data_IF_690117488336
#
_entry.id   IF_690117488336
#
_cell.length_a   1.000
_cell.length_b   1.000
_cell.length_c   1.000
_cell.angle_alpha   90.00
_cell.angle_beta   90.00
_cell.angle_gamma   90.00
#
_symmetry.space_group_name_H-M   'P 1'
#
loop_
_entity.id
_entity.type
_entity.pdbx_description
1 polymer ?
#
# COMPACT_ATOMS: atom_id res chain seq x y z
N UNK A 1 -2.47 1.39 25.38
CA UNK A 1 -3.31 2.65 25.34
C UNK A 1 -3.17 3.66 24.16
N UNK A 2 -4.36 4.21 23.81
CA UNK A 2 -4.52 5.00 22.23
C UNK A 2 -3.96 6.42 22.61
N UNK A 3 -3.19 6.75 21.65
CA UNK A 3 -2.93 8.49 21.59
C UNK A 3 -4.10 9.13 20.06
N UNK A 4 -4.82 10.13 21.05
CA UNK A 4 -6.11 10.64 20.26
C UNK A 4 -5.16 11.28 18.90
N UNK A 5 -5.76 11.41 17.98
CA UNK A 5 -5.22 11.73 16.57
C UNK A 5 -4.79 13.07 17.08
N UNK A 6 -5.34 14.06 17.93
CA UNK A 6 -4.94 16.12 18.50
C UNK A 6 -3.58 15.56 18.95
N UNK A 7 -3.23 14.10 19.82
CA UNK A 7 -1.99 14.26 20.28
C UNK A 7 -0.69 13.77 19.82
N UNK A 8 -1.66 12.91 18.83
CA UNK A 8 -0.34 12.71 17.55
C UNK A 8 0.19 14.25 16.84
N UNK A 9 -0.58 14.94 16.32
CA UNK A 9 -0.43 16.00 15.87
C UNK A 9 0.55 16.91 16.59
N UNK A 10 0.26 17.03 17.73
CA UNK A 10 1.17 17.84 19.16
C UNK A 10 2.68 17.00 18.97
N UNK A 11 2.62 15.64 18.93
CA UNK A 11 4.06 14.96 19.08
C UNK A 11 4.85 15.41 17.58
N UNK A 12 4.31 15.40 16.40
CA UNK A 12 4.92 15.79 15.09
C UNK A 12 5.11 17.58 15.17
N UNK A 13 4.57 18.32 15.54
CA UNK A 13 4.96 19.32 15.81
C UNK A 13 6.00 19.95 16.53
N UNK A 14 5.75 19.39 17.59
CA UNK A 14 7.01 19.30 18.86
C UNK A 14 8.54 18.64 18.57
N UNK A 15 8.22 17.77 17.77
CA UNK A 15 9.14 17.11 17.01
C UNK A 15 9.97 18.04 16.00
N UNK A 16 9.06 18.95 14.95
CA UNK A 16 9.99 19.89 13.85
C UNK A 16 9.92 20.77 14.57
N UNK A 17 9.74 21.49 15.81
CA UNK A 17 10.05 22.85 16.32
C UNK A 17 11.54 22.27 16.99
N UNK A 18 11.71 20.80 17.91
CA UNK A 18 13.23 20.72 18.36
C UNK A 18 14.44 20.58 17.02
N UNK A 19 13.92 20.29 15.64
CA UNK A 19 14.74 20.55 14.32
C UNK A 19 14.99 21.96 14.29
N UNK A 20 13.99 23.19 14.62
CA UNK A 20 13.90 24.60 14.35
C UNK A 20 14.82 24.83 15.47
N UNK A 21 14.80 24.96 16.69
CA UNK A 21 15.39 24.76 17.66
C UNK A 21 17.35 24.78 17.31
N UNK A 22 17.48 23.69 17.40
CA UNK A 22 18.88 23.58 17.30
C UNK A 22 19.64 24.01 15.82
N UNK A 23 18.89 23.79 14.46
CA UNK A 23 19.32 24.43 13.46
C UNK A 23 19.01 25.61 12.99
N UNK A 24 18.45 26.76 13.78
CA UNK A 24 18.22 27.78 13.36
C UNK A 24 18.12 28.87 14.53
N UNK A 25 18.23 29.80 14.24
CA UNK A 25 18.44 31.27 15.33
C UNK A 25 17.02 32.21 15.61
N UNK A 26 15.81 31.68 14.89
CA UNK A 26 14.59 31.99 14.57
C UNK A 26 13.95 32.22 16.09
N UNK A 27 13.28 33.40 16.33
CA UNK A 27 12.74 33.76 17.56
C UNK A 27 11.97 32.23 17.98
N UNK A 28 11.61 32.37 19.26
CA UNK A 28 11.02 31.47 19.80
C UNK A 28 9.21 31.56 19.51
N UNK A 29 9.01 32.73 19.38
CA UNK A 29 7.77 32.95 18.95
C UNK A 29 7.70 32.58 17.91
N UNK A 30 8.17 32.62 16.80
CA UNK A 30 8.47 32.34 15.07
C UNK A 30 8.64 30.59 14.94
N UNK A 31 8.98 30.00 15.68
CA UNK A 31 9.10 28.62 15.70
C UNK A 31 8.08 27.78 16.00
N UNK A 32 7.26 28.42 17.18
CA UNK A 32 5.96 28.38 17.62
C UNK A 32 5.03 28.33 16.42
N UNK A 33 4.98 29.68 15.59
CA UNK A 33 3.61 29.60 14.67
C UNK A 33 4.52 28.60 13.34
N UNK A 34 5.83 28.97 12.79
CA UNK A 34 5.89 27.55 11.71
C UNK A 34 5.48 26.44 11.99
N UNK A 35 5.51 26.04 13.28
CA UNK A 35 5.16 24.20 13.56
C UNK A 35 3.64 24.30 13.78
N UNK A 36 2.97 25.10 13.91
CA UNK A 36 1.35 25.26 14.24
C UNK A 36 0.64 24.75 15.03
N UNK A 37 1.62 26.07 16.19
CA UNK A 37 1.06 25.93 17.58
C UNK A 37 0.32 27.50 17.62
N UNK A 38 -1.11 27.35 18.29
CA UNK A 38 -1.92 28.97 18.11
C UNK A 38 -1.58 29.87 18.98
N UNK A 39 -0.15 29.51 20.08
CA UNK A 39 0.38 30.16 20.26
C UNK A 39 1.67 30.39 21.42
N UNK A 40 2.56 31.08 21.42
CA UNK A 40 3.75 30.73 22.24
C UNK A 40 3.55 30.14 23.20
N UNK A 41 2.12 30.72 24.48
CA UNK A 41 2.08 29.56 25.81
C UNK A 41 1.56 28.79 25.18
N UNK A 42 1.01 28.11 24.45
CA UNK A 42 0.57 26.64 24.15
C UNK A 42 1.62 25.86 23.52
N UNK A 43 2.55 26.27 22.96
CA UNK A 43 4.00 25.62 22.71
C UNK A 43 4.76 25.57 23.29
N UNK A 44 4.93 26.51 24.75
CA UNK A 44 6.07 26.55 25.84
C UNK A 44 5.22 25.50 26.89
N UNK A 45 4.07 25.41 27.12
CA UNK A 45 3.29 24.35 27.61
C UNK A 45 3.66 22.48 27.30
N UNK A 46 3.39 22.20 25.84
CA UNK A 46 3.54 21.83 25.62
C UNK A 46 4.68 21.07 25.26
N UNK A 47 5.89 21.70 25.06
CA UNK A 47 7.33 21.63 24.80
C UNK A 47 7.39 21.20 26.66
N UNK A 48 7.65 21.86 27.41
CA UNK A 48 7.69 21.70 28.88
C UNK A 48 6.88 20.29 29.67
N UNK A 49 5.73 20.00 28.78
CA UNK A 49 5.12 18.57 29.59
C UNK A 49 6.29 17.54 28.66
N UNK A 50 6.54 17.77 27.43
CA UNK A 50 7.23 16.71 26.44
C UNK A 50 8.84 16.32 27.38
N UNK A 51 9.45 17.53 27.00
CA UNK A 51 11.25 17.29 27.53
C UNK A 51 11.14 18.13 28.72
N UNK A 52 10.74 18.35 29.49
CA UNK A 52 10.22 18.94 30.71
C UNK A 52 11.51 20.00 30.96
N UNK A 53 11.65 21.26 29.73
CA UNK A 53 12.25 22.06 29.53
C UNK A 53 11.67 22.86 28.59
N UNK A 54 12.19 24.63 28.95
CA UNK A 54 11.57 25.52 28.42
C UNK A 54 12.41 25.11 26.45
N UNK A 55 11.59 26.06 25.67
CA UNK A 55 12.13 25.64 25.02
C UNK A 55 13.54 26.89 24.37
N UNK A 56 13.12 27.34 25.15
CA UNK A 56 14.59 28.52 25.38
C UNK A 56 16.17 28.04 25.95
N UNK A 57 15.48 27.28 27.34
CA UNK A 57 16.66 26.22 27.46
C UNK A 57 16.77 25.31 26.68
N UNK A 58 16.00 24.78 25.94
CA UNK A 58 16.61 23.67 25.28
C UNK A 58 17.16 24.04 24.04
N UNK A 59 17.13 25.41 23.42
CA UNK A 59 18.24 26.24 22.52
C UNK A 59 19.60 26.12 23.41
N UNK A 60 19.27 26.51 24.32
CA UNK A 60 20.67 26.67 24.97
C UNK A 60 21.29 25.73 25.01
N UNK A 61 21.26 24.45 25.16
CA UNK A 61 22.06 23.57 25.41
C UNK A 61 22.12 22.79 24.48
N UNK A 62 21.62 23.23 23.59
CA UNK A 62 21.67 22.00 21.94
C UNK A 62 21.49 22.64 21.01
N UNK A 63 21.46 23.86 20.80
CA UNK A 63 21.98 25.00 19.25
C UNK A 63 23.78 24.72 19.10
N UNK A 64 23.64 24.34 17.30
CA UNK A 64 24.44 24.51 17.11
C UNK A 64 24.59 25.61 16.52
N UNK A 65 25.78 26.41 17.09
CA UNK A 65 26.30 27.81 16.44
C UNK A 65 26.72 27.50 14.89
N UNK A 66 25.86 27.68 14.46
CA UNK A 66 25.95 28.39 12.37
C UNK A 66 27.12 29.25 12.88
N UNK A 67 28.32 29.38 13.02
CA UNK A 67 29.67 30.97 12.67
C UNK A 67 29.46 31.11 11.57
N UNK A 68 28.78 32.19 10.96
CA UNK A 68 29.16 32.97 9.74
C UNK A 68 30.57 32.71 9.52
N UNK A 69 31.06 31.86 8.32
CA UNK A 69 32.14 32.55 7.87
C UNK A 69 32.56 31.70 6.25
N UNK A 70 32.09 32.59 5.65
CA UNK A 70 32.72 32.14 3.95
C UNK A 70 33.73 32.02 4.04
N UNK A 71 34.70 30.71 3.06
CA UNK A 71 36.03 30.00 2.35
C UNK A 71 36.47 28.84 3.28
N UNK A 72 36.58 27.99 2.07
CA UNK A 72 37.51 26.53 2.54
C UNK A 72 37.37 25.57 2.20
N UNK A 73 37.20 24.95 1.38
CA UNK A 73 37.70 23.30 1.18
C UNK A 73 38.30 22.58 2.24
N UNK A 74 37.77 21.43 3.02
CA UNK A 74 38.77 20.81 3.51
C UNK A 74 37.52 20.23 4.81
N UNK A 75 37.51 18.85 4.98
CA UNK A 75 36.91 18.01 6.27
C UNK A 75 36.70 18.91 7.49
N UNK A 76 35.03 18.70 7.73
CA UNK A 76 34.63 18.78 8.66
C UNK A 76 33.80 17.50 9.39
N UNK A 77 34.17 16.62 9.26
CA UNK A 77 32.98 15.37 10.02
C UNK A 77 34.28 15.06 10.99
N UNK A 78 33.87 16.05 12.51
CA UNK A 78 34.03 15.25 14.11
C UNK A 78 34.18 16.31 15.24
N UNK A 79 33.31 17.06 15.41
CA UNK A 79 33.29 17.44 16.23
C UNK A 79 31.76 17.50 17.68
N UNK A 80 30.77 16.30 16.51
CA UNK A 80 29.98 15.42 17.80
C UNK A 80 30.43 14.55 18.45
N UNK A 81 31.57 13.82 18.12
CA UNK A 81 32.51 12.43 18.88
C UNK A 81 32.88 12.84 19.86
N UNK A 82 33.11 14.62 20.44
CA UNK A 82 33.80 14.86 21.59
C UNK A 82 33.21 15.54 22.70
N UNK A 83 32.04 15.71 22.77
CA UNK A 83 31.29 16.43 23.75
C UNK A 83 31.40 14.62 24.91
N UNK A 84 31.81 15.62 26.18
CA UNK A 84 31.48 14.53 27.51
C UNK A 84 30.32 14.00 27.69
N UNK A 85 28.82 14.91 27.41
CA UNK A 85 27.65 14.72 27.68
C UNK A 85 27.13 13.30 26.59
N UNK A 86 27.54 13.66 25.57
CA UNK A 86 27.23 12.18 24.36
C UNK A 86 28.23 11.63 24.77
N UNK A 87 28.96 10.93 25.55
CA UNK A 87 29.50 9.90 25.98
C UNK A 87 28.70 9.50 27.31
N UNK A 88 28.35 10.17 28.42
CA UNK A 88 27.27 9.96 29.66
C UNK A 88 26.25 10.07 28.99
N UNK A 89 25.10 10.68 27.93
CA UNK A 89 24.22 9.47 27.20
C UNK A 89 24.03 8.44 27.28
N UNK A 90 25.58 8.06 26.19
CA UNK A 90 25.57 6.55 25.34
C UNK A 90 26.09 5.76 26.58
N UNK A 91 26.59 5.82 27.50
CA UNK A 91 27.25 5.01 28.57
C UNK A 91 25.43 4.67 29.32
N UNK A 92 24.63 5.27 29.28
CA UNK A 92 23.75 4.79 30.22
C UNK A 92 22.80 3.91 29.39
N UNK A 93 23.19 3.42 28.06
CA UNK A 93 23.07 2.70 26.77
C UNK A 93 23.97 1.55 26.89
N UNK A 94 24.63 1.82 27.28
CA UNK A 94 26.27 0.59 27.11
C UNK A 94 25.84 -0.22 28.67
N UNK A 95 25.52 0.20 29.55
CA UNK A 95 25.52 -0.37 30.72
C UNK A 95 24.08 -1.29 31.23
N UNK A 96 23.07 -0.95 30.32
CA UNK A 96 22.05 -2.00 29.95
C UNK A 96 22.95 -2.92 29.17
N UNK A 97 23.48 -3.44 28.38
CA UNK A 97 23.78 -4.11 27.44
C UNK A 97 24.97 -5.08 28.05
N UNK A 98 25.76 -4.63 29.05
CA UNK A 98 26.87 -4.79 29.92
C UNK A 98 26.88 -6.17 30.90
N UNK A 99 25.21 -6.47 31.12
CA UNK A 99 24.93 -7.47 32.13
C UNK A 99 24.83 -8.69 31.11
N UNK A 100 25.78 -9.27 30.74
CA UNK A 100 26.23 -10.54 30.39
C UNK A 100 25.07 -11.21 30.15
N UNK A 101 24.83 -10.91 28.86
CA UNK A 101 24.64 -11.81 27.56
C UNK A 101 26.80 -12.49 27.45
N UNK A 102 27.01 -13.68 28.28
CA UNK A 102 28.00 -14.15 28.03
C UNK A 102 27.75 -15.26 26.71
N UNK A 103 28.72 -15.20 25.95
CA UNK A 103 28.64 -15.57 24.47
C UNK A 103 28.84 -17.12 25.17
N UNK A 104 27.60 -17.06 25.20
CA UNK A 104 27.27 -18.85 25.13
C UNK A 104 27.91 -18.98 23.64
N UNK A 105 28.67 -19.86 23.32
CA UNK A 105 28.78 -20.51 22.28
C UNK A 105 27.22 -20.19 21.20
N UNK A 106 27.59 -20.01 20.24
CA UNK A 106 26.30 -20.04 19.16
C UNK A 106 25.77 -20.79 19.24
N UNK A 107 24.52 -21.24 20.16
CA UNK A 107 24.38 -23.30 20.18
C UNK A 107 23.92 -23.53 18.27
N UNK A 108 24.71 -23.90 18.26
CA UNK A 108 24.88 -24.19 16.66
C UNK A 108 24.07 -25.51 16.35
N UNK A 109 22.87 -25.21 16.64
CA UNK A 109 21.54 -26.35 16.30
C UNK A 109 21.89 -26.71 15.02
N UNK A 110 23.00 -27.84 15.05
CA UNK A 110 23.02 -28.82 13.50
C UNK A 110 21.49 -29.49 13.07
N UNK A 111 21.33 -28.66 12.58
CA UNK A 111 19.97 -29.74 11.91
C UNK A 111 19.87 -30.24 11.13
N UNK A 112 19.88 -31.78 11.02
CA UNK A 112 20.29 -32.49 10.17
C UNK A 112 18.78 -33.10 9.50
N UNK A 113 18.74 -32.19 8.13
CA UNK A 113 17.60 -32.67 6.81
C UNK A 113 18.05 -33.73 6.33
N UNK A 114 17.59 -34.97 6.92
CA UNK A 114 17.16 -35.91 6.03
C UNK A 114 16.07 -35.81 4.60
N UNK A 115 16.77 -35.53 3.46
CA UNK A 115 15.92 -35.43 2.33
C UNK A 115 15.49 -36.40 2.01
N UNK A 116 14.22 -36.94 1.88
CA UNK A 116 13.79 -37.78 1.09
C UNK A 116 14.42 -38.31 -0.51
N UNK A 117 15.15 -39.54 -0.56
CA UNK A 117 15.81 -40.03 -1.69
C UNK A 117 15.07 -39.47 -3.11
N UNK A 118 13.97 -39.20 -3.30
CA UNK A 118 13.38 -37.93 -3.97
C UNK A 118 12.43 -37.21 -3.19
N UNK A 119 12.78 -35.81 -4.17
CA UNK A 119 12.37 -34.20 -3.83
C UNK A 119 10.62 -34.32 -3.94
N UNK A 120 10.03 -35.01 -3.12
CA UNK A 120 8.41 -34.42 -3.39
C UNK A 120 8.64 -33.13 -2.91
N UNK A 121 8.13 -32.15 -4.27
CA UNK A 121 7.63 -30.51 -3.80
C UNK A 121 6.16 -30.44 -3.22
N UNK A 122 5.60 -30.83 -2.63
CA UNK A 122 4.04 -30.84 -2.05
C UNK A 122 3.56 -29.29 -2.15
N UNK A 123 4.50 -28.26 -2.34
CA UNK A 123 3.73 -27.30 -2.39
C UNK A 123 3.37 -26.44 -4.07
N UNK A 124 1.81 -26.22 -4.53
CA UNK A 124 1.77 -25.60 -5.67
C UNK A 124 2.33 -23.89 -5.85
N UNK A 125 3.13 -23.82 -6.24
CA UNK A 125 3.51 -22.88 -6.42
C UNK A 125 2.91 -21.60 -6.68
N UNK A 126 2.43 -21.09 -5.42
CA UNK A 126 1.59 -19.89 -5.60
C UNK A 126 1.97 -18.45 -6.70
N UNK A 127 0.68 -18.21 -7.19
CA UNK A 127 0.74 -17.15 -7.87
C UNK A 127 1.56 -16.03 -7.53
N UNK A 128 1.89 -15.42 -8.15
CA UNK A 128 2.60 -13.90 -7.75
C UNK A 128 2.02 -12.82 -8.70
N UNK A 129 1.20 -12.33 -7.82
CA UNK A 129 0.95 -10.74 -8.25
C UNK A 129 1.43 -9.41 -8.23
N UNK A 130 1.78 -8.37 -8.99
CA UNK A 130 2.91 -7.39 -8.91
C UNK A 130 1.49 -6.31 -9.12
N UNK A 131 1.27 -5.91 -7.77
CA UNK A 131 0.52 -4.41 -7.72
C UNK A 131 1.29 -3.09 -8.63
N UNK A 132 0.39 -2.27 -9.03
CA UNK A 132 1.06 -1.15 -9.63
C UNK A 132 0.13 0.39 -9.74
N UNK A 133 -1.04 0.32 -8.64
CA UNK A 133 -2.06 1.18 -8.00
C UNK A 133 -2.90 1.67 -9.31
N UNK A 134 -3.27 2.75 -10.15
CA UNK A 134 -3.92 3.02 -11.20
C UNK A 134 -3.52 2.72 -12.18
N UNK A 135 -4.51 1.69 -13.57
CA UNK A 135 -3.63 1.40 -14.58
C UNK A 135 -2.79 2.92 -15.11
N UNK A 136 -3.45 4.01 -14.99
CA UNK A 136 -2.77 5.19 -15.68
C UNK A 136 -1.16 5.65 -15.22
N UNK A 137 -0.76 4.68 -14.51
CA UNK A 137 0.21 5.01 -13.71
C UNK A 137 1.30 4.26 -14.99
N UNK A 138 1.02 3.16 -15.91
CA UNK A 138 1.78 2.27 -16.40
C UNK A 138 1.83 3.29 -17.43
N UNK A 139 1.17 4.42 -17.86
CA UNK A 139 1.07 5.45 -19.38
C UNK A 139 3.10 5.86 -19.31
N UNK A 140 3.72 6.01 -17.52
CA UNK A 140 4.96 6.47 -17.45
C UNK A 140 6.00 5.53 -17.68
N UNK A 141 6.81 6.19 -18.91
CA UNK A 141 7.96 5.28 -19.17
C UNK A 141 8.88 5.23 -18.37
N UNK A 142 8.93 5.48 -17.29
CA UNK A 142 9.76 4.72 -15.98
C UNK A 142 8.94 3.79 -15.27
N UNK A 143 7.77 3.85 -15.31
CA UNK A 143 6.78 2.63 -15.09
C UNK A 143 6.92 1.52 -15.62
N UNK A 144 7.39 1.79 -17.02
CA UNK A 144 7.12 0.75 -18.01
C UNK A 144 8.62 -0.20 -17.41
N UNK A 145 10.17 0.77 -17.78
CA UNK A 145 11.11 0.50 -17.05
C UNK A 145 11.08 -0.67 -16.43
N UNK A 146 10.54 -0.22 -15.29
CA UNK A 146 10.76 -0.92 -13.79
C UNK A 146 9.64 -1.93 -14.04
N UNK A 147 8.54 -2.14 -14.94
CA UNK A 147 8.12 -3.36 -14.92
C UNK A 147 8.50 -4.52 -15.44
N UNK A 148 9.37 -4.05 -17.05
CA UNK A 148 10.11 -4.89 -17.62
C UNK A 148 11.15 -6.20 -16.83
N UNK A 149 11.85 -4.41 -15.88
CA UNK A 149 13.07 -5.42 -14.95
C UNK A 149 12.73 -6.07 -14.02
N UNK A 150 11.80 -5.68 -12.99
CA UNK A 150 11.16 -6.46 -12.22
C UNK A 150 10.63 -7.85 -12.81
N UNK A 151 10.33 -8.00 -14.08
CA UNK A 151 9.26 -9.07 -14.59
C UNK A 151 10.66 -10.36 -15.05
N UNK A 152 11.89 -9.29 -15.50
CA UNK A 152 12.95 -9.96 -16.09
C UNK A 152 13.13 -10.78 -14.63
N UNK A 153 13.80 -10.00 -13.83
CA UNK A 153 14.19 -10.97 -12.52
C UNK A 153 13.44 -11.54 -11.44
N UNK A 154 12.32 -11.50 -11.54
CA UNK A 154 11.54 -12.21 -10.76
C UNK A 154 10.22 -12.94 -11.03
N UNK A 155 10.18 -12.66 -12.58
CA UNK A 155 8.67 -13.30 -12.85
C UNK A 155 7.29 -13.44 -12.46
N UNK A 156 6.74 -12.29 -12.45
CA UNK A 156 5.19 -12.31 -12.06
C UNK A 156 4.31 -13.40 -12.94
N UNK A 157 3.26 -13.38 -12.51
CA UNK A 157 2.00 -14.03 -13.04
C UNK A 157 1.00 -12.90 -13.65
N UNK A 158 0.84 -12.38 -12.34
CA UNK A 158 -0.24 -11.13 -12.44
C UNK A 158 0.31 -9.72 -12.34
N UNK A 159 -0.12 -8.42 -13.28
CA UNK A 159 -0.20 -7.22 -12.84
C UNK A 159 -1.62 -6.46 -12.18
N UNK A 160 -1.86 -6.17 -11.25
CA UNK A 160 -2.67 -5.55 -10.35
C UNK A 160 -2.80 -4.39 -10.00
N UNK A 161 -3.90 -3.81 -11.11
CA UNK A 161 -4.39 -2.32 -11.26
C UNK A 161 -5.64 -1.95 -10.74
N UNK A 162 -6.37 -0.82 -10.39
CA UNK A 162 -7.46 -0.14 -10.51
C UNK A 162 -7.68 0.90 -11.26
N UNK A 163 -8.72 1.28 -11.68
CA UNK A 163 -9.02 2.61 -12.79
C UNK A 163 -9.02 2.59 -14.08
N UNK A 164 -9.49 1.32 -14.76
CA UNK A 164 -9.57 0.61 -15.86
C UNK A 164 -9.97 1.81 -16.67
N UNK A 165 -10.58 2.62 -16.23
CA UNK A 165 -11.40 3.41 -17.24
C UNK A 165 -11.55 5.00 -17.02
N UNK A 166 -10.04 5.01 -15.99
CA UNK A 166 -9.69 7.02 -15.54
C UNK A 166 -9.95 7.82 -16.96
N UNK A 167 -10.14 9.08 -16.76
CA UNK A 167 -10.26 10.18 -17.37
C UNK A 167 -8.80 10.29 -18.20
N UNK A 168 -7.90 10.30 -17.64
CA UNK A 168 -6.68 10.24 -18.21
C UNK A 168 -6.73 9.83 -19.52
N UNK A 169 -7.05 8.76 -19.95
CA UNK A 169 -7.69 8.12 -21.20
C UNK A 169 -8.38 8.48 -22.21
N UNK A 170 -8.96 9.81 -21.59
CA UNK A 170 -10.33 10.52 -22.53
C UNK A 170 -9.27 11.28 -23.97
N UNK A 171 -9.48 10.62 -25.15
CA UNK A 171 -8.38 11.49 -25.72
C UNK A 171 -9.45 12.57 -26.54
N UNK A 172 -8.80 13.24 -26.73
CA UNK A 172 -9.61 14.80 -27.83
C UNK A 172 -9.54 14.04 -29.57
N UNK A 173 -10.25 14.69 -29.86
CA UNK A 173 -11.12 14.49 -31.34
C UNK A 173 -9.84 13.92 -32.74
N UNK A 174 -8.94 14.18 -32.90
CA UNK A 174 -7.86 14.05 -34.03
C UNK A 174 -7.64 12.49 -33.31
N UNK A 175 -7.42 12.23 -32.32
CA UNK A 175 -6.54 10.39 -32.31
C UNK A 175 -7.67 9.98 -31.72
N UNK A 176 -8.78 9.77 -31.72
CA UNK A 176 -9.94 9.11 -31.47
C UNK A 176 -10.50 8.56 -33.12
N UNK A 177 -10.03 9.17 -33.99
CA UNK A 177 -9.89 8.39 -35.30
C UNK A 177 -9.04 7.43 -35.82
N UNK A 178 -8.19 7.36 -35.20
CA UNK A 178 -7.01 6.87 -35.75
C UNK A 178 -7.04 5.80 -34.76
N UNK A 179 -7.26 5.58 -33.71
CA UNK A 179 -6.90 4.68 -32.44
C UNK A 179 -7.76 4.21 -31.95
N UNK A 180 -9.10 4.48 -31.88
CA UNK A 180 -10.16 4.70 -31.33
C UNK A 180 -10.46 4.61 -29.78
N UNK A 181 -11.49 4.54 -28.86
CA UNK A 181 -11.48 4.69 -27.60
C UNK A 181 -10.51 4.00 -26.72
N UNK A 182 -9.68 2.63 -27.02
CA UNK A 182 -9.60 2.00 -26.14
C UNK A 182 -7.80 2.04 -26.57
N UNK A 183 -7.34 2.89 -27.27
CA UNK A 183 -6.17 3.10 -27.92
C UNK A 183 -5.29 2.93 -26.86
N UNK A 184 -5.08 3.65 -25.74
CA UNK A 184 -3.92 3.93 -24.67
C UNK A 184 -4.14 2.78 -23.90
N UNK A 185 -5.04 1.90 -23.82
CA UNK A 185 -5.64 0.64 -22.85
C UNK A 185 -5.03 -0.52 -23.66
N UNK A 186 -5.31 -0.58 -24.80
CA UNK A 186 -4.29 -1.62 -25.93
C UNK A 186 -2.97 -1.61 -25.65
N UNK A 187 -2.27 -0.18 -25.81
CA UNK A 187 -1.00 -0.26 -25.83
C UNK A 187 -0.41 -0.71 -24.26
N UNK A 188 -1.13 -0.35 -23.10
CA UNK A 188 -0.89 -1.05 -22.32
C UNK A 188 -0.90 -2.26 -21.90
N UNK A 189 -2.20 -2.61 -22.37
CA UNK A 189 -2.37 -4.45 -22.41
C UNK A 189 -1.63 -5.22 -23.65
N UNK A 190 -1.11 -4.54 -24.41
CA UNK A 190 -0.21 -4.76 -25.33
C UNK A 190 1.17 -5.59 -24.85
N UNK A 191 1.58 -4.43 -23.95
CA UNK A 191 2.81 -4.66 -22.82
C UNK A 191 3.20 -5.44 -22.07
N UNK A 192 1.90 -5.79 -21.07
CA UNK A 192 1.89 -6.78 -20.48
C UNK A 192 1.52 -8.26 -20.73
N UNK A 193 0.74 -8.16 -21.92
CA UNK A 193 0.52 -9.81 -22.80
C UNK A 193 2.06 -10.31 -23.32
N UNK A 194 3.18 -9.22 -23.80
CA UNK A 194 3.69 -9.36 -24.15
C UNK A 194 5.26 -9.68 -23.43
N UNK A 195 5.26 -9.10 -22.01
CA UNK A 195 6.08 -9.54 -20.75
C UNK A 195 5.20 -11.03 -19.95
N UNK A 196 3.93 -11.60 -20.97
CA UNK A 196 3.69 -12.57 -19.77
C UNK A 196 2.43 -12.09 -18.31
N UNK A 197 2.30 -11.18 -18.56
CA UNK A 197 2.00 -10.64 -17.29
C UNK A 197 0.37 -10.95 -17.55
N UNK A 198 -0.96 -11.42 -17.02
CA UNK A 198 -1.98 -11.13 -16.89
C UNK A 198 -2.76 -10.46 -16.05
N UNK A 199 -3.67 -9.37 -16.79
CA UNK A 199 -4.32 -8.39 -16.01
C UNK A 199 -5.28 -9.36 -14.77
N UNK A 200 -5.03 -8.30 -13.59
CA UNK A 200 -5.89 -8.36 -12.50
C UNK A 200 -6.57 -7.21 -12.00
N UNK A 201 -8.07 -7.05 -12.10
CA UNK A 201 -8.14 -6.14 -12.33
C UNK A 201 -9.38 -5.60 -11.37
N UNK A 202 -8.56 -4.71 -10.25
CA UNK A 202 -10.00 -4.24 -8.84
C UNK A 202 -10.53 -2.96 -9.71
N UNK A 203 -12.15 -3.40 -9.03
CA UNK A 203 -13.19 -1.84 -9.25
C UNK A 203 -13.31 -1.77 -7.86
N UNK A 204 -12.87 -0.12 -7.97
CA UNK A 204 -13.87 0.15 -6.53
C UNK A 204 -15.02 0.87 -6.89
N UNK A 205 -16.25 0.42 -6.90
CA UNK A 205 -17.54 0.56 -7.44
C UNK A 205 -17.77 1.97 -7.08
N UNK A 206 -18.00 2.46 -5.54
CA UNK A 206 -18.25 3.40 -5.45
C UNK A 206 -17.93 4.99 -5.57
N UNK A 207 -16.49 4.56 -6.23
CA UNK A 207 -15.28 5.49 -6.66
C UNK A 207 -15.37 5.51 -8.57
N UNK A 208 -15.56 4.49 -8.87
CA UNK A 208 -15.32 4.09 -10.03
C UNK A 208 -16.44 3.72 -11.24
N UNK A 209 -17.52 3.68 -10.31
CA UNK A 209 -19.16 2.93 -11.20
C UNK A 209 -19.90 3.98 -10.43
N UNK A 210 -20.36 5.20 -10.17
CA UNK A 210 -21.07 5.94 -9.71
C UNK A 210 -22.24 6.07 -10.93
N UNK A 211 -22.11 6.18 -11.68
CA UNK A 211 -22.80 5.44 -13.30
C UNK A 211 -22.68 4.03 -13.14
N UNK A 212 -23.39 3.32 -12.63
CA UNK A 212 -23.44 1.79 -13.04
C UNK A 212 -24.14 1.57 -14.12
N UNK A 213 -24.64 1.61 -14.95
CA UNK A 213 -25.56 1.93 -16.17
C UNK A 213 -24.57 1.80 -16.93
N UNK A 214 -23.30 3.14 -17.08
CA UNK A 214 -22.70 3.93 -18.24
C UNK A 214 -21.55 2.81 -18.23
N UNK A 215 -20.87 2.59 -16.94
CA UNK A 215 -19.57 1.90 -16.27
C UNK A 215 -20.25 0.21 -17.33
N UNK A 216 -20.89 -0.19 -16.85
CA UNK A 216 -21.64 -1.76 -17.49
C UNK A 216 -21.22 -1.82 -18.66
N UNK A 217 -22.00 -0.63 -19.30
CA UNK A 217 -21.92 -0.73 -20.88
C UNK A 217 -20.56 -0.33 -21.16
N UNK A 218 -19.64 0.50 -20.85
CA UNK A 218 -18.77 0.79 -21.38
C UNK A 218 -17.47 -1.24 -21.19
N UNK A 219 -18.05 -0.92 -20.04
CA UNK A 219 -17.22 -2.17 -19.77
C UNK A 219 -17.53 -3.93 -20.77
N UNK A 220 -18.70 -3.58 -21.06
CA UNK A 220 -19.00 -4.55 -22.29
C UNK A 220 -18.31 -4.78 -23.60
N UNK A 221 -18.69 -3.21 -23.72
CA UNK A 221 -18.38 -2.66 -24.88
C UNK A 221 -16.49 -3.24 -25.29
N UNK A 222 -15.40 -2.79 -24.19
CA UNK A 222 -14.20 -2.88 -23.35
C UNK A 222 -13.70 -4.28 -23.40
N UNK A 223 -14.83 -5.17 -23.22
CA UNK A 223 -14.59 -6.78 -23.52
C UNK A 223 -14.59 -7.29 -24.77
N UNK A 224 -15.90 -7.07 -25.15
CA UNK A 224 -16.01 -6.98 -26.55
C UNK A 224 -14.76 -6.69 -27.77
N UNK A 225 -14.06 -5.70 -27.53
CA UNK A 225 -13.05 -5.00 -28.09
C UNK A 225 -11.87 -5.30 -27.81
N UNK A 226 -11.37 -6.11 -26.41
CA UNK A 226 -10.56 -6.88 -26.21
C UNK A 226 -10.27 -8.21 -26.58
N UNK A 227 -11.62 -8.71 -26.44
CA UNK A 227 -11.63 -10.42 -27.47
C UNK A 227 -11.44 -10.42 -28.63
N UNK A 228 -11.46 -9.43 -29.38
CA UNK A 228 -11.35 -9.05 -31.02
C UNK A 228 -9.60 -9.04 -31.51
N UNK A 229 -9.17 -8.01 -30.19
CA UNK A 229 -7.88 -7.61 -30.38
C UNK A 229 -6.91 -8.33 -30.03
N UNK A 230 -7.29 -8.81 -28.65
CA UNK A 230 -6.28 -9.88 -28.08
C UNK A 230 -6.28 -11.33 -28.59
N UNK A 231 -7.73 -11.91 -28.47
CA UNK A 231 -7.95 -13.12 -28.67
C UNK A 231 -8.84 -13.59 -26.90
N UNK A 232 -9.38 -14.74 -27.18
CA UNK A 232 -9.77 -15.37 -25.80
C UNK A 232 -8.63 -15.83 -25.03
N UNK A 233 -7.30 -16.46 -25.87
CA UNK A 233 -6.63 -17.22 -25.02
C UNK A 233 -5.58 -16.07 -23.96
N UNK A 234 -6.00 -14.91 -24.51
CA UNK A 234 -5.02 -13.57 -23.17
C UNK A 234 -6.21 -13.62 -22.26
N UNK A 235 -7.45 -13.14 -23.13
CA UNK A 235 -8.45 -12.61 -22.18
C UNK A 235 -9.28 -12.79 -21.37
N UNK A 236 -9.64 -14.48 -21.76
CA UNK A 236 -9.96 -15.54 -20.84
C UNK A 236 -9.60 -16.00 -19.37
N UNK A 237 -8.07 -15.89 -19.11
CA UNK A 237 -7.43 -15.50 -18.38
C UNK A 237 -7.48 -14.64 -17.44
N UNK A 238 -7.77 -12.79 -17.15
CA UNK A 238 -8.38 -12.16 -16.79
C UNK A 238 -8.97 -12.36 -15.25
N UNK A 239 -8.61 -11.60 -14.43
CA UNK A 239 -9.32 -11.52 -13.18
C UNK A 239 -9.79 -9.98 -12.66
N UNK A 240 -11.46 -9.99 -12.00
CA UNK A 240 -11.87 -9.13 -11.83
C UNK A 240 -12.03 -9.13 -10.27
N UNK A 241 -11.92 -8.02 -9.35
CA UNK A 241 -12.28 -8.00 -8.37
C UNK A 241 -13.03 -6.45 -8.05
N UNK A 242 -13.94 -6.97 -7.60
CA UNK A 242 -15.54 -5.99 -6.86
C UNK A 242 -14.94 -5.48 -5.68
N UNK A 243 -14.32 -4.40 -5.44
CA UNK A 243 -14.43 -3.87 -3.81
C UNK A 243 -15.89 -2.38 -3.47
N UNK A 244 -16.22 -2.90 -2.39
CA UNK A 244 -17.27 -2.17 -2.38
C UNK A 244 -17.11 -1.87 -0.77
N UNK A 245 -17.28 -0.03 -0.74
CA UNK A 245 -17.19 0.64 0.56
C UNK A 245 -17.90 0.15 1.25
N UNK A 246 -19.50 -0.08 0.74
CA UNK A 246 -20.85 -0.34 1.33
C UNK A 246 -21.03 -1.47 0.74
N UNK A 247 -21.83 -2.26 2.03
CA UNK A 247 -22.30 -3.81 1.93
C UNK A 247 -24.30 -3.57 1.80
N UNK A 248 -24.83 -3.94 0.48
CA UNK A 248 -26.31 -3.76 0.59
C UNK A 248 -26.89 -4.22 -0.66
N UNK A 249 -28.39 -4.61 -1.07
CA UNK A 249 -28.86 -4.63 -2.30
C UNK A 249 -28.14 -3.52 -3.18
N UNK A 250 -27.84 -2.36 -3.47
CA UNK A 250 -27.75 -2.34 -4.58
C UNK A 250 -26.08 -2.42 -5.33
N UNK A 251 -25.32 -2.82 -4.19
CA UNK A 251 -24.03 -3.47 -4.86
C UNK A 251 -24.05 -4.91 -4.89
N UNK A 252 -24.90 -5.58 -4.39
CA UNK A 252 -25.10 -6.84 -5.09
C UNK A 252 -25.69 -6.82 -6.01
N UNK A 253 -26.95 -6.49 -6.78
CA UNK A 253 -27.68 -5.93 -8.10
C UNK A 253 -26.55 -5.19 -8.94
N UNK A 254 -25.43 -4.82 -8.89
CA UNK A 254 -24.22 -3.93 -9.28
C UNK A 254 -23.26 -5.64 -9.49
N UNK A 255 -23.04 -5.99 -8.67
CA UNK A 255 -22.13 -7.43 -8.40
C UNK A 255 -22.55 -7.95 -9.41
N UNK A 256 -23.64 -8.84 -9.35
CA UNK A 256 -24.88 -9.62 -10.64
C UNK A 256 -24.60 -9.17 -11.67
N UNK A 257 -24.98 -8.00 -12.51
CA UNK A 257 -25.08 -7.23 -13.40
C UNK A 257 -23.68 -7.39 -13.84
N UNK A 258 -22.72 -6.82 -13.35
CA UNK A 258 -21.04 -6.96 -13.50
C UNK A 258 -21.19 -8.36 -14.10
N UNK A 259 -21.08 -9.45 -12.99
CA UNK A 259 -21.36 -10.46 -13.45
C UNK A 259 -21.46 -11.04 -15.16
N UNK A 260 -22.63 -10.92 -15.03
CA UNK A 260 -23.28 -11.42 -16.22
C UNK A 260 -22.96 -10.72 -17.45
N UNK A 261 -22.41 -9.40 -17.62
CA UNK A 261 -22.18 -8.61 -18.31
C UNK A 261 -20.63 -9.41 -18.88
N UNK A 262 -19.77 -9.66 -17.42
CA UNK A 262 -18.61 -10.36 -17.84
C UNK A 262 -18.66 -11.92 -18.51
N UNK A 263 -19.51 -12.48 -17.88
CA UNK A 263 -19.79 -13.86 -18.41
C UNK A 263 -20.15 -13.93 -19.41
N UNK A 264 -21.15 -13.00 -20.09
CA UNK A 264 -22.08 -12.90 -21.19
C UNK A 264 -20.77 -12.97 -22.37
N UNK A 265 -19.39 -11.95 -22.52
CA UNK A 265 -18.41 -12.19 -23.19
C UNK A 265 -17.42 -12.78 -22.90
N UNK A 266 -17.16 -13.11 -21.97
CA UNK A 266 -16.05 -13.96 -21.54
C UNK A 266 -16.21 -15.43 -20.60
N UNK A 267 -16.43 -16.28 -20.87
CA UNK A 267 -17.10 -16.82 -19.76
C UNK A 267 -15.92 -17.44 -18.56
N UNK A 268 -14.96 -17.61 -18.84
CA UNK A 268 -13.52 -18.29 -18.78
C UNK A 268 -13.10 -16.83 -17.70
N UNK A 269 -13.26 -15.57 -17.86
CA UNK A 269 -12.98 -14.66 -17.31
C UNK A 269 -13.85 -14.85 -15.29
N UNK A 270 -12.18 -14.82 -14.67
CA UNK A 270 -12.51 -14.85 -13.11
C UNK A 270 -13.50 -13.46 -12.59
N UNK A 271 -14.24 -13.97 -11.77
CA UNK A 271 -14.98 -12.64 -10.95
C UNK A 271 -15.32 -13.05 -9.37
N UNK A 272 -14.23 -11.74 -8.76
CA UNK A 272 -14.23 -12.16 -7.22
C UNK A 272 -14.52 -10.98 -6.75
N UNK A 273 -14.20 -11.11 -5.57
CA UNK A 273 -14.89 -10.10 -4.37
C UNK A 273 -14.00 -9.49 -3.56
N UNK A 274 -13.62 -8.38 -3.39
CA UNK A 274 -12.60 -7.73 -2.44
C UNK A 274 -13.16 -7.94 -0.63
N UNK A 275 -13.12 -8.55 0.02
CA UNK A 275 -12.99 -8.81 1.93
C UNK A 275 -12.48 -8.17 2.57
N UNK A 276 -12.88 -7.36 3.49
CA UNK A 276 -11.97 -6.96 4.34
C UNK A 276 -11.82 -7.78 5.49
N UNK A 277 -10.45 -7.68 6.21
CA UNK A 277 -10.25 -8.90 7.46
C UNK A 277 -11.10 -8.95 8.51
N UNK A 278 -11.80 -7.91 9.00
CA UNK A 278 -12.35 -7.93 9.98
C UNK A 278 -14.18 -8.06 9.27
N UNK A 279 -14.77 -9.20 8.98
CA UNK A 279 -16.35 -9.26 8.16
C UNK A 279 -16.84 -9.68 9.41
N UNK A 280 -17.72 -8.30 9.77
CA UNK A 280 -18.71 -8.31 10.48
C UNK A 280 -20.00 -9.27 9.85
N UNK A 281 -20.98 -9.56 10.59
CA UNK A 281 -22.21 -10.59 9.99
C UNK A 281 -22.89 -10.12 9.24
N UNK A 282 -22.88 -8.88 8.51
CA UNK A 282 -23.57 -8.19 7.57
C UNK A 282 -22.94 -8.79 6.49
N UNK A 283 -21.79 -8.90 6.74
CA UNK A 283 -20.60 -9.01 5.32
C UNK A 283 -20.89 -10.75 4.55
N UNK A 284 -21.24 -11.79 5.74
CA UNK A 284 -20.78 -12.80 5.94
C UNK A 284 -22.54 -13.03 4.90
N UNK A 285 -23.28 -12.68 5.42
CA UNK A 285 -24.70 -12.82 4.83
C UNK A 285 -24.78 -12.08 3.28
N UNK A 286 -24.05 -10.85 3.12
CA UNK A 286 -23.80 -10.65 1.40
C UNK A 286 -23.18 -12.12 0.68
N UNK A 287 -22.07 -12.73 1.36
CA UNK A 287 -21.47 -13.62 0.76
C UNK A 287 -22.20 -14.68 0.25
N UNK A 288 -23.05 -14.98 1.28
CA UNK A 288 -23.58 -16.35 1.15
C UNK A 288 -24.72 -16.05 0.16
N UNK A 289 -25.35 -14.47 -0.54
CA UNK A 289 -26.52 -14.38 -1.48
C UNK A 289 -25.62 -14.21 -2.95
N UNK A 290 -24.52 -14.06 -2.68
CA UNK A 290 -23.56 -14.02 -4.23
C UNK A 290 -22.62 -15.43 -4.55
N UNK A 291 -22.62 -16.63 -3.47
CA UNK A 291 -22.21 -17.76 -3.64
C UNK A 291 -21.87 -18.32 -4.72
N UNK A 292 -23.01 -18.48 -5.60
CA UNK A 292 -22.81 -19.21 -6.74
C UNK A 292 -22.58 -18.23 -7.70
N UNK A 293 -21.77 -17.11 -7.73
CA UNK A 293 -21.19 -16.25 -8.79
C UNK A 293 -19.69 -15.48 -8.24
N UNK A 294 -19.43 -16.26 -7.40
CA UNK A 294 -18.37 -15.55 -6.43
C UNK A 294 -17.27 -16.48 -6.77
N UNK A 295 -16.13 -16.26 -7.69
CA UNK A 295 -15.25 -17.44 -8.25
C UNK A 295 -13.74 -17.48 -7.66
N UNK A 296 -13.67 -16.00 -6.67
CA UNK A 296 -12.57 -16.29 -5.75
C UNK A 296 -12.73 -15.02 -4.91
N UNK A 297 -12.31 -15.13 -3.17
CA UNK A 297 -11.73 -13.62 -2.37
C UNK A 297 -10.70 -12.89 -2.37
N UNK A 298 -10.60 -12.07 -2.41
CA UNK A 298 -9.32 -11.26 -2.37
C UNK A 298 -9.49 -10.60 -0.88
N UNK A 299 -8.72 -10.72 0.16
CA UNK A 299 -8.24 -9.76 1.51
C UNK A 299 -6.90 -8.69 1.44
N UNK A 300 -6.68 -7.97 2.09
CA UNK A 300 -5.55 -7.26 2.63
C UNK A 300 -4.86 -7.51 3.85
N UNK A 301 -4.09 -8.15 3.83
CA UNK A 301 -3.51 -8.57 4.91
C UNK A 301 -2.22 -7.33 5.38
N UNK A 302 -2.14 -6.55 6.26
CA UNK A 302 -1.15 -5.99 6.46
C UNK A 302 -1.20 -6.26 7.96
N UNK A 303 0.66 -6.66 8.12
CA UNK A 303 1.14 -7.31 9.66
C UNK A 303 1.55 -6.35 10.09
N UNK A 304 1.18 -4.88 9.79
CA UNK A 304 1.34 -3.95 11.09
C UNK A 304 -0.03 -3.41 11.37
N UNK A 305 -0.61 -3.63 10.63
CA UNK A 305 -2.43 -3.71 11.25
C UNK A 305 -2.70 -4.19 12.31
N UNK A 306 -3.44 -3.64 13.35
CA UNK A 306 -3.81 -4.26 14.54
C UNK A 306 -4.92 -4.77 13.94
N UNK A 307 -5.01 -6.21 13.68
CA UNK A 307 -6.51 -6.69 13.43
C UNK A 307 -6.38 -7.08 14.88
N UNK A 308 -7.72 -7.06 15.72
CA UNK A 308 -8.52 -7.23 16.73
C UNK A 308 -8.99 -8.88 16.59
N UNK A 309 -8.05 -10.45 17.16
CA UNK A 309 -8.80 -11.42 16.64
C UNK A 309 -9.73 -12.02 17.80
N UNK A 310 -10.63 -10.95 18.62
CA UNK A 310 -11.54 -11.11 20.04
C UNK A 310 -13.24 -11.29 19.57
N UNK A 311 -13.12 -11.70 17.59
CA UNK A 311 -14.63 -11.54 17.39
C UNK A 311 -13.93 -12.81 16.22
N UNK A 312 -12.94 -13.60 16.05
CA UNK A 312 -13.00 -14.79 14.84
C UNK A 312 -13.92 -15.79 15.08
N UNK A 313 -14.89 -16.05 15.10
CA UNK A 313 -15.94 -17.27 14.81
C UNK A 313 -15.68 -17.98 13.72
N UNK A 314 -14.85 -19.08 14.05
CA UNK A 314 -14.64 -19.84 12.94
C UNK A 314 -15.95 -20.75 12.10
N UNK A 315 -17.32 -20.64 13.04
CA UNK A 315 -18.53 -20.84 12.52
C UNK A 315 -19.20 -20.21 11.82
N UNK A 316 -18.65 -18.85 11.34
CA UNK A 316 -19.13 -17.99 10.27
C UNK A 316 -19.16 -18.39 8.86
N UNK A 317 -18.30 -19.21 8.53
CA UNK A 317 -17.61 -19.43 7.33
C UNK A 317 -17.67 -20.94 7.08
N UNK A 318 -18.94 -22.22 8.06
CA UNK A 318 -19.22 -22.92 7.73
C UNK A 318 -19.58 -23.03 6.71
N UNK A 319 -19.99 -23.75 5.56
CA UNK A 319 -20.88 -24.17 4.03
C UNK A 319 -20.34 -22.87 2.85
N UNK A 320 -19.05 -22.39 3.24
CA UNK A 320 -18.75 -21.44 2.37
C UNK A 320 -17.43 -22.20 1.00
N UNK A 321 -17.68 -22.66 0.32
CA UNK A 321 -16.68 -23.50 -0.72
C UNK A 321 -16.14 -22.12 -1.61
N UNK A 322 -14.96 -21.55 -0.74
CA UNK A 322 -13.96 -20.32 -1.23
C UNK A 322 -12.44 -20.84 -1.38
N UNK A 323 -11.92 -21.14 -2.35
CA UNK A 323 -10.68 -20.95 -2.31
C UNK A 323 -10.02 -20.32 -1.77
N UNK A 324 -9.33 -19.85 -0.83
CA UNK A 324 -8.94 -18.71 -0.45
C UNK A 324 -7.22 -18.74 -1.13
N UNK A 325 -6.82 -18.38 -1.86
CA UNK A 325 -5.53 -17.94 -2.72
C UNK A 325 -4.94 -16.86 -1.86
#
# INVERSE_FOLDING_TARGET
MGASFSQYIKQLRLKSAVRELIYTDHPITRISLNNGFPNVKAFNKAFKEKYRQTPSEYRRFHQIELSDTEEGRGKKKSTLLKSPQFFMEVSKYISDREKSTMLTELAVSTVYIDLPPELVFTGEKGAKILAIGNLEYALHEEVQAELRLVQEEIGFDYVYFSNLFSDSFAMTTPLYQIGGQFYQMDALLNSFQRLGLVPFIRVEVEKEAADSAGYLKKLDAFLQHSLQYFGSPFVEKWRFELAFREWGGTQRNFYQAFYQTVKKRASAVKVGLHVPVSPEASKAAFLKQISGQCEFVCFTCNPNEKVDFTDMNNRTFEGVNILFL
#
